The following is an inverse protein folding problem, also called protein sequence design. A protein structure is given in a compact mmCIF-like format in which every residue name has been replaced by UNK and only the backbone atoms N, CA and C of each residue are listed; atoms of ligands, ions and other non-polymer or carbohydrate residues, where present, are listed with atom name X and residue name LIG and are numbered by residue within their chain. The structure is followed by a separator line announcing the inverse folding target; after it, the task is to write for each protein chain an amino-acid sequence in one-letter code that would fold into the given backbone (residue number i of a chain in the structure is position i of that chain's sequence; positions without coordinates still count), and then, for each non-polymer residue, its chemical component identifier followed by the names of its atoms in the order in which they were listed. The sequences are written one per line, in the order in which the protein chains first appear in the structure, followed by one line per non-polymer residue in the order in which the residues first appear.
data_IF_263976337419
#
_entry.id   IF_263976337419
#
_cell.length_a   1.000
_cell.length_b   1.000
_cell.length_c   1.000
_cell.angle_alpha   90.00
_cell.angle_beta   90.00
_cell.angle_gamma   90.00
#
_symmetry.space_group_name_H-M   'P 1'
#
loop_
_entity.id
_entity.type
_entity.pdbx_description
1 polymer ?
#
# COMPACT_ATOMS: atom_id res chain seq x y z
N UNK A 1 15.15 -15.24 2.42
CA UNK A 1 14.01 -14.61 2.36
C UNK A 1 13.06 -14.32 1.17
N UNK A 2 11.80 -15.48 1.10
CA UNK A 2 10.65 -15.36 0.26
C UNK A 2 10.51 -13.79 0.34
N UNK A 3 10.47 -13.15 -0.98
CA UNK A 3 10.30 -12.29 -1.54
C UNK A 3 8.85 -11.72 -1.20
N UNK A 4 8.15 -11.17 -0.45
CA UNK A 4 6.99 -10.62 -0.33
C UNK A 4 6.18 -10.70 -1.54
N UNK A 5 5.43 -11.27 -2.14
CA UNK A 5 5.31 -10.95 -3.56
C UNK A 5 3.60 -10.83 -3.99
N UNK A 6 3.17 -9.07 -4.28
CA UNK A 6 2.35 -9.21 -4.65
C UNK A 6 1.55 -9.48 -5.65
N UNK A 7 0.49 -10.05 -6.12
CA UNK A 7 0.19 -10.01 -6.58
C UNK A 7 -1.16 -9.33 -7.04
N UNK A 8 -1.98 -8.45 -8.20
CA UNK A 8 -2.58 -7.66 -8.52
C UNK A 8 -3.63 -8.67 -9.87
N UNK A 9 -4.96 -8.80 -8.95
CA UNK A 9 -5.97 -9.60 -9.59
C UNK A 9 -7.15 -9.21 -10.07
N UNK A 10 -8.27 -9.56 -10.36
CA UNK A 10 -9.71 -9.18 -10.62
C UNK A 10 -9.95 -8.82 -9.24
N UNK A 11 -9.45 -8.67 -7.92
CA UNK A 11 -10.14 -8.74 -7.03
C UNK A 11 -9.83 -7.63 -6.36
N UNK A 12 -8.73 -7.17 -6.70
CA UNK A 12 -7.82 -6.66 -6.06
C UNK A 12 -6.44 -6.55 -5.85
N UNK A 13 -5.47 -6.55 -4.81
CA UNK A 13 -4.18 -7.23 -4.40
C UNK A 13 -4.27 -7.95 -3.35
N UNK A 14 -3.26 -8.78 -3.39
CA UNK A 14 -2.98 -9.93 -2.76
C UNK A 14 -1.37 -10.16 -2.29
N UNK A 15 -1.09 -10.24 -1.23
CA UNK A 15 0.06 -10.97 -1.12
C UNK A 15 0.44 -12.74 -0.48
N UNK A 16 0.94 -13.35 -0.79
CA UNK A 16 1.08 -15.02 -0.17
C UNK A 16 2.06 -14.58 1.01
N UNK A 17 1.62 -15.42 1.88
CA UNK A 17 2.82 -15.10 3.71
C UNK A 17 2.79 -16.66 3.71
N UNK A 18 3.55 -16.61 4.41
CA UNK A 18 3.89 -18.03 5.24
C UNK A 18 2.59 -18.39 6.58
N UNK A 19 1.66 -17.47 6.48
CA UNK A 19 0.68 -17.36 8.10
C UNK A 19 -0.57 -17.36 7.25
N UNK A 20 -0.95 -16.97 5.87
CA UNK A 20 -1.84 -16.79 4.89
C UNK A 20 -1.30 -15.90 3.98
N UNK A 21 -3.01 -15.60 3.14
CA UNK A 21 -2.66 -14.40 2.43
C UNK A 21 -3.45 -13.38 2.95
N UNK A 22 -2.72 -11.96 2.68
CA UNK A 22 -3.11 -10.97 3.24
C UNK A 22 -3.53 -9.95 1.56
N UNK A 23 -4.99 -9.64 2.11
CA UNK A 23 -5.94 -9.47 0.66
C UNK A 23 -6.40 -7.57 0.90
N UNK A 24 -6.28 -7.02 -0.49
CA UNK A 24 -6.83 -5.54 -0.28
C UNK A 24 -7.82 -5.94 -1.63
N UNK A 25 -9.30 -5.64 -1.14
CA UNK A 25 -10.13 -5.61 -2.49
C UNK A 25 -9.98 -4.04 -3.41
N UNK A 26 -10.10 -4.31 -4.30
CA UNK A 26 -10.09 -3.14 -5.15
C UNK A 26 -10.27 -2.05 -4.82
N UNK A 27 -11.81 -1.99 -4.29
CA UNK A 27 -12.78 -1.10 -3.99
C UNK A 27 -11.93 -0.52 -2.48
N UNK A 28 -11.52 -0.88 -2.10
CA UNK A 28 -10.41 -0.28 -0.39
C UNK A 28 -9.30 0.50 -1.34
N UNK A 29 -8.52 0.04 -2.85
CA UNK A 29 -7.71 1.40 -2.88
C UNK A 29 -7.32 2.58 -2.38
N UNK A 30 -8.62 3.22 -2.29
CA UNK A 30 -7.80 4.56 -2.64
C UNK A 30 -9.23 4.93 -0.52
N UNK A 31 -8.80 4.15 -0.09
CA UNK A 31 -9.12 4.27 1.63
C UNK A 31 -8.08 5.39 1.92
N UNK A 32 -9.34 6.65 2.26
CA UNK A 32 -8.25 7.66 2.95
C UNK A 32 -8.10 7.05 4.45
N UNK A 33 -6.80 7.96 4.96
CA UNK A 33 -6.86 8.39 6.83
C UNK A 33 -6.18 9.44 6.70
N UNK A 34 -6.22 10.04 7.95
CA UNK A 34 -5.42 11.55 8.21
C UNK A 34 -4.02 11.02 9.13
N UNK A 35 -2.94 11.68 8.89
CA UNK A 35 -2.09 11.83 9.20
C UNK A 35 -1.39 13.11 9.36
N UNK A 36 -0.83 13.37 10.38
CA UNK A 36 -0.33 14.88 10.70
C UNK A 36 -1.67 15.90 9.97
N UNK A 37 -2.41 15.93 10.52
CA UNK A 37 -3.86 16.55 9.52
C UNK A 37 -4.02 16.69 8.05
N UNK A 38 -3.37 16.02 7.72
CA UNK A 38 -3.16 15.84 6.21
C UNK A 38 -4.09 14.44 5.84
N UNK A 39 -4.96 14.34 4.85
CA UNK A 39 -5.47 12.74 4.65
C UNK A 39 -4.83 12.46 3.34
N UNK A 40 -4.30 11.44 3.62
CA UNK A 40 -3.32 10.35 2.78
C UNK A 40 -4.39 8.69 2.69
N UNK A 41 -3.60 7.76 1.14
CA UNK A 41 -3.50 6.93 1.33
C UNK A 41 -3.36 5.97 2.23
N UNK A 42 -4.72 5.38 3.04
CA UNK A 42 -4.53 4.01 4.26
C UNK A 42 -3.22 2.78 3.99
N UNK A 43 -3.73 2.14 2.61
CA UNK A 43 -3.05 1.01 2.86
C UNK A 43 -1.51 1.29 2.55
N UNK A 44 -0.65 2.46 1.79
CA UNK A 44 0.57 2.65 1.69
C UNK A 44 1.25 2.75 3.48
N UNK A 45 0.26 3.40 4.22
CA UNK A 45 0.95 3.67 5.79
C UNK A 45 1.04 2.35 6.57
N UNK A 46 -0.56 1.70 6.41
CA UNK A 46 -0.33 0.97 6.96
C UNK A 46 0.51 -0.55 7.14
N UNK A 47 0.86 -0.48 5.21
CA UNK A 47 1.97 -1.69 5.19
C UNK A 47 3.27 -1.35 5.56
N UNK A 48 3.72 0.31 5.35
CA UNK A 48 4.69 0.97 6.31
C UNK A 48 4.93 0.99 7.54
N UNK A 49 4.36 0.30 8.30
CA UNK A 49 3.75 0.50 9.54
C UNK A 49 3.96 -1.60 10.19
N UNK A 50 3.65 -2.16 9.42
CA UNK A 50 4.00 -3.84 9.23
C UNK A 50 5.59 -4.25 8.93
N UNK A 51 6.33 -4.94 10.21
CA UNK A 51 7.15 -5.29 9.97
C UNK A 51 7.57 -6.54 8.81
N UNK A 52 6.44 -7.32 8.23
CA UNK A 52 6.56 -8.08 7.05
C UNK A 52 6.75 -7.64 5.56
N UNK A 53 6.30 -7.14 5.59
CA UNK A 53 6.14 -6.35 4.19
C UNK A 53 7.42 -5.31 3.79
N UNK A 54 8.30 -5.96 2.59
CA UNK A 54 8.62 -5.05 1.81
C UNK A 54 7.65 -4.14 1.18
N UNK A 55 8.13 -2.31 1.69
CA UNK A 55 7.48 -1.31 1.62
C UNK A 55 7.69 -1.01 -0.15
N UNK A 56 8.28 -1.28 -0.48
CA UNK A 56 8.84 -0.88 -2.29
C UNK A 56 8.28 -1.69 -3.28
N UNK A 57 8.25 -2.94 -2.50
CA UNK A 57 7.32 -3.76 -3.42
C UNK A 57 6.11 -3.66 -3.38
N UNK A 58 5.22 -3.47 -2.09
CA UNK A 58 4.25 -2.76 -2.25
C UNK A 58 3.94 -1.86 -2.71
N UNK A 59 4.45 -0.32 -2.97
CA UNK A 59 4.50 0.59 -3.83
C UNK A 59 4.40 0.25 -5.03
N UNK A 60 5.30 -0.33 -5.60
CA UNK A 60 5.19 -0.84 -7.02
C UNK A 60 3.61 -1.65 -7.34
N UNK A 61 3.35 -2.38 -6.38
CA UNK A 61 2.21 -3.30 -7.15
C UNK A 61 1.66 -3.09 -7.37
N UNK A 62 1.31 -2.12 -5.79
CA UNK A 62 -0.31 -0.79 -5.43
C UNK A 62 -0.31 -0.18 -6.42
N UNK A 63 0.91 0.82 -6.93
CA UNK A 63 0.52 1.61 -8.46
C UNK A 63 -0.20 0.70 -9.38
N UNK A 64 0.43 -0.36 -9.33
CA UNK A 64 0.32 -1.07 -10.89
C UNK A 64 -1.24 -1.62 -10.49
N UNK A 65 -2.21 -2.12 -8.86
CA UNK A 65 -3.45 -1.91 -8.79
C UNK A 65 -4.29 -0.90 -8.80
N UNK A 66 -4.00 0.22 -9.08
CA UNK A 66 -4.93 1.89 -9.26
C UNK A 66 -5.20 1.57 -10.33
N UNK A 67 -3.58 1.66 -10.99
CA UNK A 67 -3.69 1.86 -13.03
C UNK A 67 -5.15 0.68 -13.26
N UNK A 68 -5.21 -0.49 -12.95
CA UNK A 68 -5.71 -1.95 -13.39
C UNK A 68 -7.28 -1.88 -13.53
N UNK A 69 -7.79 -1.16 -11.31
CA UNK A 69 -8.51 -0.97 -11.00
C UNK A 69 -9.53 0.40 -11.37
N UNK A 70 -8.79 1.06 -12.10
CA UNK A 70 -9.33 2.33 -11.91
C UNK A 70 -10.43 2.37 -12.41
N UNK A 71 -11.11 3.35 -11.54
CA UNK A 71 -12.69 3.38 -11.99
C UNK A 71 -13.80 2.28 -10.68
N UNK A 72 -13.11 1.24 -9.87
CA UNK A 72 -13.25 0.64 -9.02
C UNK A 72 -12.99 0.58 -7.79
N UNK A 73 -12.56 2.02 -6.95
CA UNK A 73 -12.45 2.88 -6.01
C UNK A 73 -13.01 4.20 -6.40
N UNK A 74 -14.01 4.16 -6.39
CA UNK A 74 -15.05 5.60 -6.44
C UNK A 74 -14.82 6.79 -7.10
N UNK A 75 -13.19 7.03 -6.93
CA UNK A 75 -12.57 8.39 -7.46
C UNK A 75 -11.36 7.81 -8.57
N UNK A 76 -11.01 8.99 -9.62
CA UNK A 76 -9.99 8.97 -10.11
C UNK A 76 -8.47 8.77 -9.02
N UNK A 77 -8.07 8.16 -9.29
CA UNK A 77 -6.66 8.64 -8.14
C UNK A 77 -5.87 9.75 -8.15
N UNK A 78 -5.40 10.72 -7.90
CA UNK A 78 -4.92 11.78 -8.19
C UNK A 78 -3.06 11.68 -7.56
N UNK A 79 -2.45 11.52 -8.63
CA UNK A 79 -1.19 11.50 -8.80
C UNK A 79 -0.32 12.35 -7.44
N UNK A 80 -0.88 13.19 -7.05
CA UNK A 80 -0.12 14.08 -5.86
C UNK A 80 0.02 13.15 -4.75
N UNK A 81 -1.56 12.58 -4.03
CA UNK A 81 -1.88 12.39 -3.28
C UNK A 81 -1.71 10.73 -3.34
N UNK A 82 -1.00 9.86 -4.21
CA UNK A 82 -0.43 8.66 -4.31
C UNK A 82 1.27 9.04 -3.84
N UNK A 83 1.69 10.36 -4.69
CA UNK A 83 2.88 10.50 -4.26
C UNK A 83 3.16 10.96 -2.78
N UNK A 84 2.18 11.48 -2.28
CA UNK A 84 2.51 12.08 -0.61
C UNK A 84 2.16 10.81 -0.11
N UNK A 85 1.30 10.03 -0.44
CA UNK A 85 1.36 8.97 0.66
C UNK A 85 2.03 8.02 0.55
N UNK A 86 3.10 7.68 -0.65
CA UNK A 86 4.23 6.96 -0.67
C UNK A 86 5.45 8.00 -0.09
N UNK A 87 5.47 8.75 0.07
CA UNK A 87 6.74 9.76 0.81
C UNK A 87 6.06 9.34 2.23
N UNK A 88 4.93 9.30 2.99
CA UNK A 88 4.48 9.27 4.50
C UNK A 88 4.65 7.77 4.57
N UNK A 89 4.12 6.42 3.47
CA UNK A 89 4.74 5.46 4.15
C UNK A 89 6.57 5.29 4.11
N UNK A 90 7.47 6.05 3.64
CA UNK A 90 8.86 5.49 3.47
C UNK A 90 8.95 6.76 4.76
N UNK A 91 8.80 7.39 5.18
CA UNK A 91 8.78 8.10 6.23
C UNK A 91 8.60 7.24 7.37
N UNK A 92 7.88 7.15 7.48
CA UNK A 92 7.63 5.53 8.66
C UNK A 92 8.20 4.53 8.54
N UNK A 93 8.64 4.06 7.43
CA UNK A 93 9.55 2.74 6.94
C UNK A 93 10.81 2.84 7.46
N UNK A 94 11.56 4.32 7.34
CA UNK A 94 12.67 4.85 7.55
C UNK A 94 12.95 5.42 8.96
N UNK A 95 12.14 5.66 9.80
CA UNK A 95 11.63 5.97 11.40
C UNK A 95 11.70 4.77 12.44
N UNK A 96 11.57 3.39 11.44
CA UNK A 96 11.62 2.61 12.21
C UNK A 96 13.18 2.20 13.39
N UNK A 97 13.17 2.02 14.45
CA UNK A 97 14.37 1.97 15.17
C UNK A 97 14.72 0.28 14.03
N UNK A 98 15.99 0.70 13.90
CA UNK A 98 16.65 -0.95 13.63
C UNK A 98 17.41 -1.08 14.75
N UNK A 99 15.91 -2.44 15.51
CA UNK A 99 16.62 -3.24 16.42
C UNK A 99 17.69 -3.85 15.55
N UNK A 100 19.08 -3.68 16.30
CA UNK A 100 20.20 -4.12 16.03
C UNK A 100 20.28 -5.40 16.76
#
# INVERSE_FOLDING_TARGET
MEKDHWIVDDFGMHSEMRDGTFEIEAHRLAELTSVEERDILYWPVYIASETRFDIERFLEAYQGALVKHAGRYGAVMDPLLLAESAEAARNIWGERPVCG
#
